data_IF_220708674850
#
_entry.id   IF_220708674850
#
_cell.length_a   1.000
_cell.length_b   1.000
_cell.length_c   1.000
_cell.angle_alpha   90.00
_cell.angle_beta   90.00
_cell.angle_gamma   90.00
#
_symmetry.space_group_name_H-M   'P 1'
#
loop_
_entity.id
_entity.type
_entity.pdbx_description
1 polymer ?
#
# COMPACT_ATOMS: atom_id res chain seq x y z
N UNK A 1 -64.50 39.31 17.13
CA UNK A 1 -64.65 40.37 16.28
C UNK A 1 -62.93 41.10 16.67
N UNK A 2 -61.60 41.00 15.10
CA UNK A 2 -60.43 41.49 14.92
C UNK A 2 -59.68 41.96 16.54
N UNK A 3 -57.87 41.33 16.01
CA UNK A 3 -57.60 41.60 14.85
C UNK A 3 -56.04 40.91 15.33
N UNK A 4 -55.76 40.31 14.34
CA UNK A 4 -53.90 40.63 13.86
C UNK A 4 -52.89 39.93 15.30
N UNK A 5 -52.05 39.00 14.44
CA UNK A 5 -51.14 38.79 14.75
C UNK A 5 -49.73 39.79 14.08
N UNK A 6 -48.81 39.68 14.53
CA UNK A 6 -47.26 40.35 14.20
C UNK A 6 -46.11 39.16 13.81
N UNK A 7 -46.13 39.06 12.59
CA UNK A 7 -44.45 39.10 12.09
C UNK A 7 -43.24 37.86 12.77
N UNK A 8 -42.77 37.05 12.04
CA UNK A 8 -41.92 36.57 11.79
C UNK A 8 -40.69 36.90 11.97
N UNK A 9 -39.27 36.71 12.19
CA UNK A 9 -38.16 37.63 12.32
C UNK A 9 -37.47 36.74 13.31
N UNK A 10 -35.93 36.57 12.66
CA UNK A 10 -34.88 36.20 12.98
C UNK A 10 -34.33 35.31 12.76
N UNK A 11 -33.59 34.96 11.70
CA UNK A 11 -32.54 34.09 11.11
C UNK A 11 -31.33 34.28 12.19
N UNK A 12 -31.48 33.19 12.66
CA UNK A 12 -29.96 32.96 13.98
C UNK A 12 -28.76 33.00 12.65
N UNK A 13 -28.30 33.79 12.00
CA UNK A 13 -27.05 33.92 11.37
C UNK A 13 -25.93 33.09 12.63
N UNK A 14 -26.05 31.75 12.07
CA UNK A 14 -24.94 30.62 12.25
C UNK A 14 -23.65 31.42 11.48
N UNK A 15 -22.95 32.27 11.74
CA UNK A 15 -21.80 32.51 11.59
C UNK A 15 -20.87 31.36 12.17
N UNK A 16 -20.33 30.16 10.55
CA UNK A 16 -18.99 29.77 10.92
C UNK A 16 -18.10 30.36 11.14
N UNK A 17 -17.51 30.19 12.42
CA UNK A 17 -16.09 31.25 12.37
C UNK A 17 -14.89 30.06 11.78
N UNK A 18 -14.45 30.91 10.65
CA UNK A 18 -13.19 30.72 9.69
C UNK A 18 -11.99 30.67 10.34
N UNK A 19 -11.77 29.82 10.60
CA UNK A 19 -10.02 29.79 11.34
C UNK A 19 -9.20 30.25 10.31
N UNK A 20 -8.78 31.40 10.68
CA UNK A 20 -7.94 31.69 9.29
C UNK A 20 -6.18 31.70 9.56
N UNK A 21 -6.24 30.21 9.43
CA UNK A 21 -4.40 29.78 9.48
C UNK A 21 -4.17 28.39 9.30
N UNK A 22 -5.37 27.63 8.52
CA UNK A 22 -5.30 26.08 7.87
C UNK A 22 -4.82 26.43 6.45
N UNK A 23 -3.67 26.41 5.93
CA UNK A 23 -3.27 26.86 4.37
C UNK A 23 -4.07 25.53 3.67
N UNK A 24 -4.42 26.06 2.52
CA UNK A 24 -5.22 25.19 1.74
C UNK A 24 -4.82 23.82 1.06
N UNK A 25 -5.47 22.83 1.32
CA UNK A 25 -4.69 21.50 1.28
C UNK A 25 -5.12 21.05 -0.25
N UNK A 26 -4.04 20.13 -1.08
CA UNK A 26 -4.22 19.90 -2.39
C UNK A 26 -3.97 18.63 -2.41
N UNK A 27 -4.77 17.58 -3.49
CA UNK A 27 -3.91 16.04 -4.12
C UNK A 27 -3.94 16.53 -5.76
N UNK A 28 -2.53 15.61 -6.04
CA UNK A 28 -3.00 15.61 -7.39
C UNK A 28 -2.20 14.40 -8.06
N UNK A 29 -2.90 13.63 -9.40
CA UNK A 29 -1.71 12.89 -9.69
C UNK A 29 -1.17 13.15 -10.83
N UNK A 30 0.17 13.11 -11.42
CA UNK A 30 0.51 13.42 -12.58
C UNK A 30 1.57 12.51 -13.45
N UNK A 31 1.10 12.25 -14.56
CA UNK A 31 1.72 11.48 -15.76
C UNK A 31 3.21 12.14 -16.12
N UNK A 32 4.53 11.76 -15.66
CA UNK A 32 5.45 12.62 -16.33
C UNK A 32 5.58 11.51 -18.15
N UNK A 33 5.89 12.05 -19.15
CA UNK A 33 6.83 11.47 -20.40
C UNK A 33 7.47 12.53 -20.79
N UNK A 34 8.45 11.83 -21.20
CA UNK A 34 9.53 12.29 -21.99
C UNK A 34 10.16 11.46 -23.60
N UNK A 35 10.60 12.32 -23.89
CA UNK A 35 11.25 11.72 -25.70
C UNK A 35 12.31 10.11 -25.20
N UNK A 36 12.99 10.21 -24.06
CA UNK A 36 13.90 9.45 -23.34
C UNK A 36 13.21 8.78 -22.49
N UNK A 37 13.32 7.62 -21.75
CA UNK A 37 13.21 6.71 -20.73
C UNK A 37 13.57 7.44 -19.64
N UNK A 38 12.70 7.84 -18.39
CA UNK A 38 12.96 8.64 -17.06
C UNK A 38 13.82 7.49 -16.44
N UNK A 39 15.16 7.88 -16.36
CA UNK A 39 15.89 6.57 -15.72
C UNK A 39 15.62 6.92 -13.82
N UNK A 40 15.83 5.95 -13.38
CA UNK A 40 15.70 6.21 -11.82
C UNK A 40 16.53 7.28 -10.93
N UNK A 41 17.20 8.27 -11.56
CA UNK A 41 17.57 9.45 -10.77
C UNK A 41 16.32 10.32 -10.86
N UNK A 42 15.76 10.25 -11.92
CA UNK A 42 14.46 11.54 -11.73
C UNK A 42 13.54 11.25 -10.77
N UNK A 43 12.93 9.79 -10.17
CA UNK A 43 12.35 9.31 -9.16
C UNK A 43 13.02 9.86 -8.08
N UNK A 44 14.09 9.86 -7.73
CA UNK A 44 14.89 9.67 -6.63
C UNK A 44 14.80 10.96 -6.20
N UNK A 45 15.09 12.27 -7.44
CA UNK A 45 15.13 13.51 -7.75
C UNK A 45 13.67 14.01 -6.90
N UNK A 46 12.54 13.42 -7.20
CA UNK A 46 11.00 13.84 -7.33
C UNK A 46 10.66 13.17 -5.70
N UNK A 47 11.61 12.50 -5.26
CA UNK A 47 11.27 12.07 -3.76
C UNK A 47 12.00 12.85 -2.86
N UNK A 48 13.07 13.49 -3.37
CA UNK A 48 13.89 14.41 -2.87
C UNK A 48 12.98 15.93 -2.31
N UNK A 49 12.95 16.24 -3.66
CA UNK A 49 12.31 17.45 -3.83
C UNK A 49 10.58 17.40 -3.02
N UNK A 50 9.82 16.21 -3.05
CA UNK A 50 8.77 16.09 -2.43
C UNK A 50 8.81 16.29 -0.95
N UNK A 51 9.85 15.63 -0.22
CA UNK A 51 10.48 15.18 1.28
C UNK A 51 10.61 17.16 1.69
N UNK A 52 11.53 17.84 0.92
CA UNK A 52 12.09 19.04 1.08
C UNK A 52 10.88 19.98 1.27
N UNK A 53 9.83 19.94 0.39
CA UNK A 53 8.46 20.32 0.27
C UNK A 53 7.46 19.81 1.67
N UNK A 54 7.78 19.25 2.27
CA UNK A 54 6.83 18.60 3.16
C UNK A 54 5.65 17.66 2.11
N UNK A 55 5.54 17.47 0.80
CA UNK A 55 4.57 17.06 0.61
C UNK A 55 4.52 15.78 0.80
N UNK A 56 3.61 14.94 0.90
CA UNK A 56 2.87 13.26 0.95
C UNK A 56 2.61 12.46 -0.21
N UNK A 57 2.62 11.53 -0.62
CA UNK A 57 2.51 10.73 -1.77
C UNK A 57 3.54 9.96 -1.79
N UNK A 58 3.78 9.71 -3.47
CA UNK A 58 4.03 8.42 -4.43
C UNK A 58 4.90 8.96 -5.15
N UNK A 59 5.78 8.11 -5.99
CA UNK A 59 6.50 8.84 -7.43
C UNK A 59 6.86 7.06 -7.85
N UNK A 60 6.33 6.42 -9.38
CA UNK A 60 6.42 5.11 -9.35
C UNK A 60 6.90 5.38 -11.03
N UNK A 61 7.70 4.31 -11.49
CA UNK A 61 7.73 4.11 -12.73
C UNK A 61 6.27 3.45 -13.53
N UNK A 62 6.78 4.30 -14.77
CA UNK A 62 5.27 3.40 -15.40
C UNK A 62 6.41 2.64 -16.53
N UNK A 63 5.12 2.03 -17.12
CA UNK A 63 5.56 0.36 -17.77
C UNK A 63 5.68 1.11 -19.74
N UNK A 64 5.62 2.63 -19.53
CA UNK A 64 6.17 3.02 -20.65
C UNK A 64 7.62 3.88 -20.61
N UNK A 65 8.50 3.20 -19.82
CA UNK A 65 9.49 4.20 -19.38
C UNK A 65 9.05 5.73 -18.57
N UNK A 66 7.67 6.01 -18.42
CA UNK A 66 7.53 7.67 -17.73
C UNK A 66 7.65 7.50 -16.44
N UNK A 67 6.70 8.40 -15.56
CA UNK A 67 6.72 8.28 -13.82
C UNK A 67 5.36 8.91 -13.67
N UNK A 68 4.89 8.06 -12.83
CA UNK A 68 3.37 8.27 -12.28
C UNK A 68 4.03 9.11 -10.98
N UNK A 69 2.89 9.67 -10.41
CA UNK A 69 3.45 10.92 -9.14
C UNK A 69 1.82 11.39 -8.81
N UNK A 70 1.43 10.99 -7.40
CA UNK A 70 0.57 11.14 -6.71
C UNK A 70 1.50 12.25 -5.73
N UNK A 71 0.98 12.92 -5.18
CA UNK A 71 1.25 14.39 -4.26
C UNK A 71 0.26 15.07 -3.58
N UNK A 72 0.36 14.96 -2.11
CA UNK A 72 -0.54 15.50 -1.31
C UNK A 72 -0.07 16.16 0.19
N UNK A 73 -0.67 17.72 0.03
CA UNK A 73 -0.02 18.50 1.33
C UNK A 73 -0.35 19.84 1.09
N UNK A 74 0.32 21.10 1.81
CA UNK A 74 -0.35 22.13 1.34
C UNK A 74 -0.27 22.45 0.10
N UNK A 75 -1.26 23.27 -0.25
CA UNK A 75 -1.49 23.38 -1.92
C UNK A 75 -0.49 24.17 -2.60
N UNK A 76 0.43 24.75 -1.74
CA UNK A 76 1.48 25.52 -2.45
C UNK A 76 2.67 25.07 -2.71
N UNK A 77 3.24 23.81 -1.65
CA UNK A 77 3.66 22.83 -1.73
C UNK A 77 3.56 22.08 -2.87
N UNK A 78 2.33 21.71 -3.28
CA UNK A 78 1.94 20.70 -4.15
C UNK A 78 1.87 21.69 -5.36
N UNK A 79 1.60 22.25 -5.40
CA UNK A 79 1.68 23.01 -6.74
C UNK A 79 3.36 23.24 -7.22
N UNK A 80 4.19 23.85 -6.32
CA UNK A 80 6.02 23.65 -5.93
C UNK A 80 6.60 22.30 -7.01
N UNK A 81 6.22 21.00 -6.27
CA UNK A 81 6.21 19.98 -6.94
C UNK A 81 5.89 19.93 -8.08
N UNK A 82 4.41 20.04 -8.48
CA UNK A 82 4.04 20.13 -10.33
C UNK A 82 4.80 20.77 -11.07
N UNK A 83 4.98 22.28 -10.42
CA UNK A 83 6.34 22.84 -11.54
C UNK A 83 7.86 22.18 -11.39
N UNK A 84 8.27 21.59 -10.45
CA UNK A 84 9.10 21.03 -10.78
C UNK A 84 9.03 19.65 -11.55
N UNK A 85 8.21 18.72 -11.71
CA UNK A 85 7.76 18.14 -12.76
C UNK A 85 7.80 18.46 -13.90
N UNK A 86 7.43 19.71 -14.20
CA UNK A 86 6.82 20.33 -15.54
C UNK A 86 8.50 20.51 -16.05
N UNK A 87 9.24 20.99 -15.58
CA UNK A 87 10.56 21.26 -16.22
C UNK A 87 11.38 20.20 -16.69
N UNK A 88 12.30 20.69 -17.70
CA UNK A 88 13.67 20.42 -18.55
C UNK A 88 12.67 19.24 -19.76
N UNK A 89 11.88 19.83 -20.53
CA UNK A 89 11.39 19.59 -22.02
C UNK A 89 10.45 18.22 -21.79
N UNK A 90 10.44 18.02 -20.54
CA UNK A 90 8.74 16.77 -19.76
C UNK A 90 7.85 17.00 -20.36
N UNK A 91 6.70 15.88 -20.78
CA UNK A 91 5.71 16.49 -21.23
C UNK A 91 4.96 15.75 -19.44
N UNK A 92 3.84 16.85 -19.29
CA UNK A 92 3.65 16.58 -17.85
C UNK A 92 1.79 16.63 -17.35
N UNK A 93 0.87 15.77 -17.68
CA UNK A 93 -0.37 15.89 -17.32
C UNK A 93 -0.52 15.57 -15.52
N UNK A 94 -1.20 16.87 -15.41
CA UNK A 94 -1.34 16.74 -14.11
C UNK A 94 -3.30 16.72 -13.84
N UNK A 95 -3.31 15.82 -12.91
CA UNK A 95 -5.19 15.87 -12.78
C UNK A 95 -4.87 16.09 -11.16
N UNK A 96 -6.09 16.90 -10.66
CA UNK A 96 -6.19 17.21 -9.37
C UNK A 96 -7.22 16.06 -9.05
N UNK A 97 -7.00 15.56 -7.89
CA UNK A 97 -7.44 14.35 -7.28
C UNK A 97 -8.33 14.85 -6.27
N UNK A 98 -8.97 13.78 -5.34
CA UNK A 98 -9.51 14.26 -3.98
C UNK A 98 -8.25 13.64 -3.04
N UNK A 99 -8.13 13.90 -1.87
CA UNK A 99 -7.31 13.46 -1.25
C UNK A 99 -7.97 12.00 -0.74
N UNK A 100 -6.80 10.75 -0.59
CA UNK A 100 -7.32 9.82 -0.32
C UNK A 100 -6.94 9.32 1.35
N UNK A 101 -6.88 10.32 1.78
CA UNK A 101 -6.90 10.52 3.30
C UNK A 101 -5.78 9.96 4.23
N UNK A 102 -5.67 11.06 5.10
CA UNK A 102 -5.12 10.83 6.13
C UNK A 102 -3.93 9.15 6.57
N UNK A 103 -2.84 9.03 6.49
CA UNK A 103 -1.92 7.71 6.88
C UNK A 103 -1.60 6.73 5.37
N UNK A 104 -2.38 7.36 4.20
CA UNK A 104 -1.81 6.55 2.57
C UNK A 104 -0.42 6.70 2.82
N UNK A 105 -0.08 7.39 2.94
CA UNK A 105 1.48 7.33 1.96
C UNK A 105 2.23 9.20 2.99
N UNK A 106 2.95 8.06 4.09
CA UNK A 106 4.32 9.71 4.21
C UNK A 106 5.40 8.70 4.41
N UNK A 107 6.05 7.60 3.72
CA UNK A 107 7.35 7.13 3.37
C UNK A 107 7.08 6.88 2.14
N UNK A 108 7.69 7.56 0.87
CA UNK A 108 7.99 6.92 -0.51
C UNK A 108 8.03 5.58 -1.18
N UNK A 109 7.53 5.36 -2.06
CA UNK A 109 7.72 4.50 -3.83
C UNK A 109 9.46 4.21 -3.10
N UNK A 110 10.21 4.04 -2.46
CA UNK A 110 11.35 3.29 -2.32
C UNK A 110 11.09 1.86 -2.28
N UNK A 111 11.29 1.21 -3.16
CA UNK A 111 11.30 -0.13 -3.30
C UNK A 111 12.32 -0.69 -1.60
N UNK A 112 11.50 -1.34 -0.95
CA UNK A 112 11.72 -2.02 0.04
C UNK A 112 12.41 -3.51 0.30
N UNK A 113 12.54 -3.75 -0.96
CA UNK A 113 13.34 -5.18 -0.94
C UNK A 113 11.69 -6.07 -1.95
N UNK A 114 11.90 -7.54 -1.71
CA UNK A 114 11.29 -8.44 -1.82
C UNK A 114 10.10 -8.50 -0.37
N UNK A 115 8.94 -9.55 -1.64
CA UNK A 115 8.01 -10.39 -0.77
C UNK A 115 7.70 -11.53 -1.53
N UNK A 116 7.47 -12.69 -0.73
CA UNK A 116 6.74 -13.74 -0.93
C UNK A 116 5.74 -13.81 -0.17
N UNK A 117 4.44 -15.06 -0.57
CA UNK A 117 3.48 -15.32 -0.33
C UNK A 117 3.51 -16.83 -0.90
N UNK A 118 3.86 -17.70 0.15
CA UNK A 118 3.62 -18.81 0.09
C UNK A 118 2.03 -19.35 0.90
N UNK A 119 1.54 -20.52 -0.22
CA UNK A 119 0.54 -21.46 0.36
C UNK A 119 1.19 -22.93 0.85
N UNK A 120 0.72 -23.14 1.88
CA UNK A 120 1.47 -23.94 2.44
C UNK A 120 0.59 -25.46 3.18
N UNK A 121 0.83 -26.20 3.01
CA UNK A 121 0.17 -27.48 3.57
C UNK A 121 0.87 -28.26 4.99
N UNK A 122 0.67 -27.61 6.10
CA UNK A 122 0.99 -27.63 7.48
C UNK A 122 -0.06 -29.28 8.13
N UNK A 123 -0.32 -28.80 9.32
CA UNK A 123 -1.42 -29.30 9.72
C UNK A 123 -2.40 -28.87 9.66
N UNK A 124 -2.64 -27.65 9.40
CA UNK A 124 -3.53 -26.75 8.85
C UNK A 124 -3.07 -25.78 7.49
N UNK A 125 -3.59 -25.98 6.36
CA UNK A 125 -3.34 -24.99 5.06
C UNK A 125 -3.50 -23.59 5.29
N UNK A 126 -2.33 -22.56 5.13
CA UNK A 126 -2.71 -21.40 5.76
C UNK A 126 -1.37 -20.71 4.14
N UNK A 127 -1.58 -19.59 4.66
CA UNK A 127 -0.49 -18.60 4.22
C UNK A 127 0.73 -18.19 4.34
N UNK A 128 1.81 -17.66 3.91
CA UNK A 128 2.71 -17.44 4.97
C UNK A 128 3.10 -16.12 3.92
N UNK A 129 3.05 -15.10 4.89
CA UNK A 129 3.31 -13.57 4.15
C UNK A 129 4.54 -13.28 4.53
N UNK A 130 5.72 -12.80 4.05
CA UNK A 130 7.10 -12.69 3.93
C UNK A 130 7.39 -11.72 3.51
N UNK A 131 7.77 -10.54 4.13
CA UNK A 131 8.54 -9.45 3.32
C UNK A 131 9.82 -9.05 4.05
N UNK A 132 10.97 -8.67 2.97
CA UNK A 132 12.41 -8.51 3.37
C UNK A 132 12.47 -6.87 4.23
N UNK A 133 12.82 -7.52 5.05
CA UNK A 133 13.28 -6.18 6.81
C UNK A 133 14.62 -6.38 6.96
N UNK A 134 15.52 -5.46 6.44
CA UNK A 134 17.19 -5.51 6.95
C UNK A 134 17.95 -6.97 6.76
N UNK A 135 17.47 -7.94 5.76
CA UNK A 135 18.22 -8.63 5.31
C UNK A 135 17.97 -10.02 5.60
N UNK A 136 16.88 -9.79 6.22
CA UNK A 136 15.64 -11.00 6.71
C UNK A 136 14.43 -11.05 6.25
N UNK A 137 13.60 -12.15 6.08
CA UNK A 137 12.20 -12.39 5.63
C UNK A 137 11.29 -11.99 7.35
N UNK A 138 11.04 -11.18 7.49
CA UNK A 138 9.68 -10.82 8.33
C UNK A 138 8.92 -11.71 8.15
N UNK A 139 8.35 -12.71 8.89
CA UNK A 139 6.77 -13.75 8.52
C UNK A 139 6.45 -13.58 9.21
N UNK A 140 4.50 -13.50 9.07
CA UNK A 140 3.31 -14.16 9.27
C UNK A 140 2.72 -15.06 8.32
N UNK A 141 1.97 -16.07 9.76
CA UNK A 141 1.17 -17.30 9.31
C UNK A 141 -0.30 -16.40 9.07
N UNK A 142 -1.20 -16.51 7.89
CA UNK A 142 -1.97 -16.21 7.38
C UNK A 142 -3.12 -17.31 7.32
N UNK A 143 -4.05 -17.76 8.34
CA UNK A 143 -4.45 -19.00 8.04
C UNK A 143 -5.24 -18.93 7.26
N UNK A 144 -6.09 -18.12 6.91
CA UNK A 144 -7.07 -18.04 6.05
C UNK A 144 -7.09 -17.47 4.33
N UNK A 145 -5.52 -17.08 4.59
CA UNK A 145 -5.30 -16.17 3.02
C UNK A 145 -5.07 -14.50 3.33
N UNK A 146 -4.64 -13.84 2.24
CA UNK A 146 -4.70 -12.44 2.04
C UNK A 146 -6.12 -12.14 1.08
N UNK A 147 -6.64 -10.85 1.84
CA UNK A 147 -7.93 -10.61 0.85
C UNK A 147 -7.90 -8.75 0.20
N UNK A 148 -8.59 -9.08 -1.03
CA UNK A 148 -7.87 -7.77 -1.40
C UNK A 148 -9.54 -7.40 -1.04
N UNK A 149 -10.31 -7.29 -0.19
CA UNK A 149 -11.42 -6.53 0.28
C UNK A 149 -10.89 -6.25 1.50
N UNK A 150 -10.97 -4.32 1.21
CA UNK A 150 -10.85 -3.27 2.38
C UNK A 150 -11.72 -4.07 3.74
N UNK A 151 -12.78 -4.45 3.37
CA UNK A 151 -13.69 -4.51 4.57
C UNK A 151 -13.23 -5.68 5.18
N UNK A 152 -12.49 -6.34 4.94
CA UNK A 152 -12.07 -7.79 5.32
C UNK A 152 -10.77 -7.80 6.11
N UNK A 153 -10.86 -8.21 7.37
CA UNK A 153 -9.98 -8.59 7.82
C UNK A 153 -9.18 -9.46 8.67
N UNK A 154 -7.49 -9.77 8.28
CA UNK A 154 -7.16 -11.59 7.79
C UNK A 154 -6.39 -11.73 9.37
N UNK A 155 -6.34 -12.35 10.20
CA UNK A 155 -5.39 -12.66 10.99
C UNK A 155 -4.08 -13.27 10.71
N UNK A 156 -3.10 -12.33 11.08
CA UNK A 156 -2.07 -12.70 10.35
C UNK A 156 -0.58 -12.79 11.68
N UNK A 157 -0.41 -14.16 11.99
CA UNK A 157 0.44 -14.56 13.50
C UNK A 157 1.66 -14.36 12.91
N UNK A 158 2.44 -13.47 13.59
CA UNK A 158 4.16 -13.31 13.31
C UNK A 158 4.84 -14.70 13.84
N UNK A 159 5.66 -15.17 12.85
CA UNK A 159 6.39 -16.34 13.39
C UNK A 159 8.12 -16.10 13.11
N UNK A 160 8.91 -17.18 13.15
CA UNK A 160 10.39 -16.62 13.23
C UNK A 160 10.82 -16.21 11.72
N UNK A 161 11.66 -15.37 11.96
CA UNK A 161 12.08 -14.63 10.61
C UNK A 161 12.56 -15.71 9.96
N UNK A 162 12.82 -15.53 8.24
CA UNK A 162 13.54 -16.35 7.45
C UNK A 162 14.42 -16.16 6.67
N UNK A 163 14.94 -17.30 5.78
CA UNK A 163 16.32 -16.97 5.44
C UNK A 163 16.22 -16.11 3.73
N UNK A 164 16.32 -15.44 3.14
CA UNK A 164 15.80 -14.98 1.74
C UNK A 164 16.18 -16.31 0.74
N UNK A 165 17.02 -17.10 0.79
CA UNK A 165 17.09 -18.76 0.54
C UNK A 165 15.71 -19.26 -0.21
N UNK A 166 14.82 -19.26 0.87
CA UNK A 166 13.28 -19.90 1.01
C UNK A 166 12.41 -19.32 -0.09
N UNK A 167 12.43 -18.39 -0.62
CA UNK A 167 11.51 -17.72 -1.33
C UNK A 167 11.56 -17.83 -2.63
N UNK A 168 12.39 -18.84 -3.32
CA UNK A 168 11.87 -19.44 -4.36
C UNK A 168 11.91 -21.39 -4.33
N UNK A 169 11.09 -21.30 -2.76
CA UNK A 169 10.92 -23.07 -2.82
C UNK A 169 9.66 -23.15 -2.78
N UNK A 170 9.49 -24.50 -3.64
CA UNK A 170 8.05 -25.21 -3.95
C UNK A 170 8.73 -26.75 -4.12
N UNK A 171 7.48 -27.29 -3.56
CA UNK A 171 7.62 -28.75 -3.43
C UNK A 171 7.11 -29.39 -2.05
N UNK A 172 7.24 -31.06 -1.75
CA UNK A 172 6.87 -31.86 -1.30
C UNK A 172 7.38 -31.78 0.52
N UNK A 173 7.11 -31.38 1.33
CA UNK A 173 7.66 -31.41 2.78
C UNK A 173 6.96 -32.30 3.32
N UNK A 174 7.36 -33.45 3.87
CA UNK A 174 7.29 -34.84 4.82
C UNK A 174 5.96 -34.80 4.15
N UNK A 175 4.70 -35.20 5.04
CA UNK A 175 3.28 -35.13 4.06
C UNK A 175 2.37 -34.20 3.76
N UNK A 176 2.68 -32.42 3.93
CA UNK A 176 3.01 -31.57 3.19
C UNK A 176 3.42 -31.22 2.05
N UNK A 177 3.28 -29.88 2.04
CA UNK A 177 4.01 -29.11 0.97
C UNK A 177 3.89 -27.53 0.85
N UNK A 178 4.43 -27.04 -0.19
CA UNK A 178 4.72 -25.55 0.03
C UNK A 178 4.35 -25.29 -2.05
N UNK A 179 3.62 -23.78 -2.46
CA UNK A 179 3.47 -23.29 -3.05
C UNK A 179 4.40 -21.94 -3.02
N UNK A 180 5.06 -21.51 -4.17
CA UNK A 180 5.39 -19.83 -4.42
C UNK A 180 3.77 -19.51 -4.83
N UNK A 181 2.68 -19.18 -3.87
CA UNK A 181 1.72 -18.70 -4.52
C UNK A 181 1.66 -17.01 -5.08
N UNK A 182 2.48 -16.09 -3.99
CA UNK A 182 2.69 -15.09 -5.29
C UNK A 182 3.99 -14.34 -5.01
N UNK A 183 4.61 -13.35 -5.51
CA UNK A 183 6.16 -13.03 -5.06
C UNK A 183 6.52 -11.48 -6.17
N UNK A 184 6.82 -10.87 -5.63
CA UNK A 184 7.03 -9.22 -6.41
C UNK A 184 8.04 -8.47 -5.14
N UNK A 185 8.11 -7.23 -6.16
CA UNK A 185 8.92 -6.38 -4.96
C UNK A 185 7.48 -5.66 -3.96
N UNK A 186 7.90 -5.02 -3.08
CA UNK A 186 7.57 -4.39 -2.02
C UNK A 186 7.45 -3.14 -2.16
N UNK A 187 6.97 -1.50 -1.86
CA UNK A 187 6.87 -0.27 -1.24
C UNK A 187 7.33 -0.18 0.27
N UNK A 188 7.78 0.60 1.17
CA UNK A 188 7.20 0.69 2.26
C UNK A 188 6.22 2.10 2.79
N UNK A 189 5.37 2.19 3.19
CA UNK A 189 4.17 3.18 3.31
C UNK A 189 4.02 3.64 4.75
N UNK A 190 2.98 4.41 5.02
CA UNK A 190 3.25 5.04 6.65
C UNK A 190 4.02 6.07 6.99
N UNK A 191 3.72 7.22 7.90
CA UNK A 191 4.84 7.64 8.59
C UNK A 191 5.88 7.55 8.94
N UNK A 192 6.30 5.93 9.20
CA UNK A 192 7.34 5.52 10.24
C UNK A 192 8.17 4.51 9.30
N UNK A 193 9.41 5.13 9.16
CA UNK A 193 10.16 4.57 8.20
C UNK A 193 10.28 2.35 8.83
N UNK A 194 10.71 1.52 8.40
CA UNK A 194 10.45 0.01 8.35
C UNK A 194 12.57 0.38 9.22
N UNK A 195 12.22 -0.79 10.18
CA UNK A 195 11.89 -1.50 11.14
C UNK A 195 11.04 -1.29 11.72
N UNK A 196 11.38 0.14 12.14
CA UNK A 196 10.36 1.12 13.44
C UNK A 196 8.92 0.90 13.26
N UNK A 197 8.27 0.95 12.13
CA UNK A 197 6.79 0.69 11.82
C UNK A 197 6.68 -0.64 12.61
N UNK A 198 6.96 -1.73 12.19
CA UNK A 198 7.00 -3.08 13.15
C UNK A 198 7.17 -2.89 14.21
N UNK A 199 8.12 -2.26 14.85
CA UNK A 199 8.13 -2.48 16.46
C UNK A 199 6.90 -1.55 17.03
N UNK A 200 6.45 -0.72 16.62
CA UNK A 200 5.49 0.46 16.99
C UNK A 200 4.00 -0.41 16.48
N UNK A 201 3.88 -1.73 15.89
CA UNK A 201 2.75 -2.60 15.83
C UNK A 201 1.97 -1.68 14.67
N UNK A 202 2.27 -1.06 13.79
CA UNK A 202 1.31 -0.24 12.72
C UNK A 202 2.59 -0.20 11.19
N UNK A 203 2.83 -0.99 10.37
CA UNK A 203 3.00 -0.92 9.38
C UNK A 203 2.46 -1.42 8.06
N UNK A 204 2.85 0.41 6.52
CA UNK A 204 1.91 0.18 5.99
C UNK A 204 2.65 -0.45 4.75
N UNK A 205 2.55 -0.96 3.43
CA UNK A 205 3.17 -0.99 2.47
C UNK A 205 2.74 -1.21 1.53
N UNK A 206 3.02 -1.15 -0.33
CA UNK A 206 2.46 -1.78 -1.06
C UNK A 206 3.46 -2.63 -1.54
N UNK A 207 2.11 -3.35 -2.31
CA UNK A 207 2.76 -4.94 -3.25
C UNK A 207 2.68 -4.70 -4.86
N UNK A 208 3.76 -5.39 -5.33
CA UNK A 208 3.71 -5.12 -6.58
C UNK A 208 4.14 -6.46 -6.71
N UNK A 209 3.22 -7.65 -6.92
CA UNK A 209 3.20 -8.87 -7.33
C UNK A 209 2.59 -9.27 -8.42
N UNK A 210 1.94 -10.34 -8.40
CA UNK A 210 1.10 -10.94 -9.96
C UNK A 210 -0.43 -11.17 -9.26
N UNK A 211 -0.62 -11.19 -8.04
CA UNK A 211 -2.15 -11.55 -7.52
C UNK A 211 -2.51 -10.64 -6.65
N UNK A 212 -0.99 -10.15 -5.73
CA UNK A 212 -1.37 -8.95 -4.56
C UNK A 212 -1.13 -7.68 -4.64
N UNK A 213 -1.52 -6.41 -5.35
CA UNK A 213 -1.00 -5.17 -5.71
C UNK A 213 -1.99 -3.72 -4.93
N UNK A 214 -1.08 -3.40 -4.87
CA UNK A 214 -2.04 -2.11 -3.91
C UNK A 214 -1.37 -1.99 -2.13
N UNK A 215 -1.92 -1.26 -2.04
CA UNK A 215 -2.05 -0.82 -0.22
C UNK A 215 -2.37 -1.66 0.25
N UNK A 216 -1.62 -2.25 1.75
CA UNK A 216 -1.94 -3.18 2.63
C UNK A 216 -1.48 -2.76 3.87
N UNK A 217 -2.03 -2.95 4.95
CA UNK A 217 -1.05 -2.33 6.20
C UNK A 217 -0.91 -3.91 7.21
N UNK A 218 -0.52 -3.78 8.36
CA UNK A 218 -0.23 -4.57 9.62
C UNK A 218 -0.57 -4.30 10.67
N UNK A 219 -1.13 -4.40 11.25
CA UNK A 219 -2.01 -4.00 12.99
C UNK A 219 -1.41 -4.95 13.96
N UNK A 220 -0.96 -4.80 14.33
CA UNK A 220 -0.72 -5.55 16.20
C UNK A 220 -1.45 -5.59 16.82
N UNK A 221 -2.71 -6.59 17.05
CA UNK A 221 -3.54 -6.13 18.06
C UNK A 221 -2.95 -7.30 19.90
N UNK A 222 -1.94 -8.05 19.23
CA UNK A 222 -1.84 -8.89 20.52
C UNK A 222 -0.21 -8.66 20.57
N UNK A 223 0.69 -8.21 21.16
CA UNK A 223 2.37 -8.40 21.29
C UNK A 223 2.48 -10.00 22.19
N UNK A 224 3.57 -10.36 22.29
CA UNK A 224 4.46 -11.69 22.71
C UNK A 224 4.89 -12.56 21.53
N UNK A 225 5.36 -13.35 22.12
CA UNK A 225 6.19 -14.74 21.25
C UNK A 225 5.53 -15.08 19.80
N UNK A 226 4.02 -14.89 19.74
CA UNK A 226 3.27 -15.28 18.68
C UNK A 226 2.68 -14.06 18.72
N UNK A 227 2.80 -12.93 18.65
CA UNK A 227 2.50 -11.57 18.08
C UNK A 227 1.56 -12.01 17.02
N UNK A 228 0.08 -11.15 17.31
CA UNK A 228 -0.63 -11.56 16.35
C UNK A 228 -1.26 -9.98 15.75
N UNK A 229 -1.78 -9.99 14.64
CA UNK A 229 -1.89 -8.66 13.77
C UNK A 229 -2.83 -9.06 12.92
N UNK A 230 -2.93 -8.23 12.11
CA UNK A 230 -4.23 -7.81 11.34
C UNK A 230 -3.98 -7.45 9.85
N UNK A 231 -3.88 -8.30 8.63
CA UNK A 231 -3.55 -7.94 7.61
C UNK A 231 -4.57 -7.43 6.77
N UNK A 232 -4.95 -5.70 6.41
CA UNK A 232 -5.79 -5.60 6.19
C UNK A 232 -5.72 -4.79 4.44
N UNK A 233 -6.16 -4.89 3.71
CA UNK A 233 -6.26 -4.03 2.22
C UNK A 233 -6.81 -2.72 2.50
N UNK A 234 -5.99 -1.99 2.03
CA UNK A 234 -6.56 -0.63 1.97
C UNK A 234 -7.31 -0.47 0.30
N UNK A 235 -7.97 1.12 0.42
CA UNK A 235 -8.87 1.00 0.17
C UNK A 235 -7.69 2.19 -1.31
N UNK A 236 -7.84 1.38 -2.08
CA UNK A 236 -7.28 1.95 -3.42
C UNK A 236 -7.37 1.36 -4.78
N UNK A 237 -7.23 1.80 -5.96
CA UNK A 237 -7.54 0.84 -7.38
C UNK A 237 -7.30 -0.50 -7.52
N UNK A 238 -6.50 -0.96 -6.68
CA UNK A 238 -6.19 -2.43 -6.30
C UNK A 238 -7.46 -3.31 -5.39
N UNK A 239 -8.11 -2.19 -4.82
CA UNK A 239 -9.25 -3.20 -4.36
C UNK A 239 -10.24 -3.74 -4.87
N UNK A 240 -10.41 -5.01 -4.57
CA UNK A 240 -11.98 -5.37 -4.78
C UNK A 240 -12.94 -6.16 -3.85
N UNK A 241 -13.99 -5.21 -3.95
CA UNK A 241 -14.79 -5.80 -2.47
C UNK A 241 -15.30 -7.37 -3.10
N UNK A 242 -15.61 -7.76 -2.05
CA UNK A 242 -15.87 -9.26 -2.44
C UNK A 242 -15.67 -10.76 -2.94
N UNK A 243 -13.66 -9.73 -3.06
CA UNK A 243 -12.93 -11.26 -3.72
C UNK A 243 -12.67 -12.21 -2.44
N UNK A 244 -12.25 -13.28 -3.27
CA UNK A 244 -11.74 -14.54 -2.38
C UNK A 244 -10.54 -14.79 -3.49
N UNK A 245 -9.71 -13.91 -3.32
CA UNK A 245 -8.18 -14.31 -4.51
C UNK A 245 -7.42 -15.45 -4.25
N UNK A 246 -7.62 -16.13 -2.93
CA UNK A 246 -6.88 -17.13 -2.83
C UNK A 246 -7.53 -18.41 -3.46
N UNK A 247 -9.12 -18.20 -4.00
CA UNK A 247 -9.87 -19.29 -4.54
C UNK A 247 -9.65 -18.67 -6.26
N UNK A 248 -9.66 -17.49 -5.94
CA UNK A 248 -9.66 -17.20 -7.96
C UNK A 248 -8.15 -17.24 -8.59
N UNK A 249 -7.61 -17.27 -7.66
CA UNK A 249 -5.83 -18.12 -8.61
C UNK A 249 -5.28 -18.56 -6.93
N UNK A 250 -5.62 -19.79 -7.28
CA UNK A 250 -5.12 -20.60 -6.51
C UNK A 250 -3.93 -21.53 -6.84
N UNK A 251 -3.17 -21.34 -8.05
CA UNK A 251 -1.83 -21.93 -8.78
C UNK A 251 -0.25 -21.39 -8.14
N UNK A 252 0.65 -21.71 -8.25
CA UNK A 252 1.96 -21.23 -8.07
C UNK A 252 2.04 -20.03 -9.37
N UNK A 253 2.76 -18.87 -8.87
CA UNK A 253 3.36 -18.12 -9.57
C UNK A 253 4.36 -18.29 -10.61
N UNK A 254 5.24 -19.31 -10.36
CA UNK A 254 6.46 -19.77 -10.77
C UNK A 254 5.94 -21.38 -11.28
N UNK A 255 5.16 -22.46 -11.12
CA UNK A 255 5.39 -23.50 -11.64
C UNK A 255 4.03 -23.71 -12.30
N UNK A 256 2.82 -22.50 -12.17
CA UNK A 256 1.36 -22.42 -12.42
C UNK A 256 0.91 -23.71 -12.00
N UNK A 257 1.14 -24.47 -10.95
CA UNK A 257 1.14 -25.62 -10.44
C UNK A 257 0.06 -25.21 -9.05
N UNK A 258 -1.59 -25.59 -8.69
CA UNK A 258 -2.03 -25.55 -7.32
C UNK A 258 -1.36 -26.46 -5.86
N UNK A 259 -1.14 -26.33 -4.96
CA UNK A 259 -0.57 -27.16 -3.95
C UNK A 259 -1.27 -28.54 -3.72
N UNK A 260 -2.29 -28.70 -4.44
CA UNK A 260 -3.12 -30.29 -4.77
C UNK A 260 -2.48 -31.19 -5.72
N UNK A 261 -1.63 -30.11 -6.48
CA UNK A 261 -1.03 -30.69 -7.98
C UNK A 261 0.38 -31.50 -7.14
N UNK A 262 0.80 -30.42 -6.86
CA UNK A 262 1.87 -31.02 -5.66
C UNK A 262 2.32 -31.43 -4.99
N UNK A 263 0.96 -32.07 -4.19
CA UNK A 263 0.93 -32.93 -3.11
C UNK A 263 0.44 -34.28 -3.51
N UNK A 264 -0.14 -34.35 -5.10
CA UNK A 264 -0.29 -35.55 -6.12
C UNK A 264 0.94 -36.01 -6.43
N UNK A 265 1.92 -34.75 -7.25
CA UNK A 265 3.31 -35.81 -7.48
C UNK A 265 3.02 -34.90 -8.83
#
# INVERSE_FOLDING_TARGET
>A
MTDAAPARGGASDGRRCHDPGMAATAAIRARVTAEQPLGGALREDVAERAAALGVLGWVRAADDGGLQVHAEGDAASVDALAAFLSEDGRTVDVERVRREGHEQFAIRGVPAGVFVVQQHAATARHFDLRLEVGGVMRSWAVPKGPSLDPAVKRLAVEVEDHSMGHNDFEGRLGEGGVIVWDRGGYEQGGRVPWPEALDRGHAVFVLHGEKLRGGFALQRTRPGEKAQWLLVKRRDDDARPGSDIAAEAPGSVVSGRTLDEVLRG
#
